data_IF_135309697194
#
_entry.id   IF_135309697194
#
_cell.length_a   1.000
_cell.length_b   1.000
_cell.length_c   1.000
_cell.angle_alpha   90.00
_cell.angle_beta   90.00
_cell.angle_gamma   90.00
#
_symmetry.space_group_name_H-M   'P 1'
#
loop_
_entity.id
_entity.type
_entity.pdbx_description
1 polymer ?
#
# COMPACT_ATOMS: atom_id res chain seq x y z
N UNK A 1 -1.50 -12.82 8.58
CA UNK A 1 -0.28 -12.75 9.36
C UNK A 1 -0.22 -11.73 9.96
N UNK A 2 -0.72 -11.97 11.59
CA UNK A 2 -0.64 -10.53 12.47
C UNK A 2 0.42 -10.78 12.75
N UNK A 3 1.14 -9.66 13.15
CA UNK A 3 2.40 -9.11 13.69
C UNK A 3 2.21 -8.02 14.91
N UNK A 4 3.54 -8.51 15.93
CA UNK A 4 3.48 -7.93 17.09
C UNK A 4 4.00 -6.27 16.61
N UNK A 5 3.09 -5.27 16.85
CA UNK A 5 4.03 -3.74 16.63
C UNK A 5 4.37 -3.42 18.10
N UNK A 6 5.35 -2.44 17.68
CA UNK A 6 5.94 -1.60 18.95
C UNK A 6 4.87 -0.29 18.79
N UNK A 7 3.76 -0.54 19.52
CA UNK A 7 2.56 0.46 19.66
C UNK A 7 3.09 1.87 20.49
N UNK A 8 4.25 1.68 21.27
CA UNK A 8 4.81 2.76 21.68
C UNK A 8 5.38 4.29 20.47
N UNK A 9 5.75 3.20 19.92
CA UNK A 9 6.32 4.37 18.55
C UNK A 9 4.92 4.94 17.62
N UNK A 10 3.60 4.14 17.39
CA UNK A 10 2.52 4.64 16.90
C UNK A 10 2.33 5.82 17.94
N UNK A 11 2.01 5.67 19.21
CA UNK A 11 1.18 6.71 19.76
C UNK A 11 2.28 7.88 20.51
N UNK A 12 3.59 7.60 20.62
CA UNK A 12 4.78 9.01 20.49
C UNK A 12 4.82 9.88 19.26
N UNK A 13 4.78 9.04 17.73
CA UNK A 13 4.30 9.50 16.73
C UNK A 13 3.11 10.35 16.57
N UNK A 14 1.61 9.81 16.83
CA UNK A 14 0.35 10.39 16.99
C UNK A 14 0.37 11.83 17.79
N UNK A 15 1.30 11.59 19.10
CA UNK A 15 1.38 12.66 20.01
C UNK A 15 2.31 13.69 19.49
N UNK A 16 3.50 13.60 18.79
CA UNK A 16 4.25 14.24 18.11
C UNK A 16 3.56 15.31 16.77
N UNK A 17 2.97 14.61 16.33
CA UNK A 17 2.04 15.04 15.29
C UNK A 17 0.98 15.98 15.55
N UNK A 18 0.29 15.98 16.56
CA UNK A 18 -1.08 16.42 17.53
C UNK A 18 -2.14 15.59 16.44
N UNK A 19 -2.00 14.37 16.53
CA UNK A 19 -3.25 13.07 15.22
C UNK A 19 -3.59 12.74 17.08
N UNK A 20 -4.94 11.99 16.40
CA UNK A 20 -6.02 11.38 17.50
C UNK A 20 -5.53 9.97 16.74
N UNK A 21 -6.25 8.66 17.67
CA UNK A 21 -6.34 7.55 17.42
C UNK A 21 -7.85 7.32 16.66
N UNK A 22 -8.47 8.43 17.10
CA UNK A 22 -10.10 8.72 16.26
C UNK A 22 -9.86 8.76 14.47
N UNK A 23 -8.64 9.65 14.31
CA UNK A 23 -8.34 10.30 12.69
C UNK A 23 -7.60 8.85 12.14
N UNK A 24 -7.03 8.54 13.04
CA UNK A 24 -6.18 7.10 12.40
C UNK A 24 -7.48 5.51 12.34
N UNK A 25 -7.82 5.83 13.44
CA UNK A 25 -9.10 4.55 12.87
C UNK A 25 -9.81 4.62 11.55
N UNK A 26 -10.24 6.36 11.37
CA UNK A 26 -11.10 6.66 10.66
C UNK A 26 -10.20 6.40 9.12
N UNK A 27 -8.82 6.82 9.25
CA UNK A 27 -8.20 6.41 8.41
C UNK A 27 -7.76 4.83 7.73
N UNK A 28 -8.05 4.52 8.78
CA UNK A 28 -7.60 3.02 8.11
C UNK A 28 -9.18 2.43 7.86
N UNK A 29 -10.41 3.12 7.71
CA UNK A 29 -11.53 2.19 7.99
C UNK A 29 -11.81 1.02 8.70
N UNK A 30 -11.75 1.30 10.39
CA UNK A 30 -11.54 0.59 11.45
C UNK A 30 -12.35 1.32 12.79
N UNK A 31 -13.06 -0.13 13.18
CA UNK A 31 -13.81 0.68 14.29
C UNK A 31 -13.14 0.90 15.31
N UNK A 32 -13.65 2.24 16.25
CA UNK A 32 -12.71 2.38 17.58
C UNK A 32 -12.32 1.38 18.45
N UNK A 33 -13.58 0.41 18.53
CA UNK A 33 -12.94 -0.87 19.35
C UNK A 33 -11.53 -1.36 18.96
N UNK A 34 -11.70 -1.96 17.37
CA UNK A 34 -10.83 -2.53 16.73
C UNK A 34 -9.38 -1.49 17.31
N UNK A 35 -9.28 -0.18 17.47
CA UNK A 35 -8.41 0.44 17.32
C UNK A 35 -7.52 0.25 18.51
N UNK A 36 -8.79 0.37 19.77
CA UNK A 36 -8.48 0.27 20.95
C UNK A 36 -8.01 -1.04 21.31
N UNK A 37 -8.10 -1.92 20.84
CA UNK A 37 -7.74 -3.33 21.07
C UNK A 37 -6.60 -3.52 20.74
N UNK A 38 -6.47 -2.94 19.17
CA UNK A 38 -4.94 -3.19 18.57
C UNK A 38 -3.65 -2.08 19.42
N UNK A 39 -4.03 -0.78 19.96
CA UNK A 39 -3.31 -0.36 20.82
C UNK A 39 -3.13 -0.89 22.61
N UNK A 40 -4.07 -1.76 22.97
CA UNK A 40 -3.87 -2.62 23.92
C UNK A 40 -3.00 -3.83 23.84
N UNK A 41 -3.17 -4.40 22.58
CA UNK A 41 -2.51 -5.75 22.51
C UNK A 41 -0.99 -5.43 22.10
N UNK A 42 -1.45 -4.59 21.00
CA UNK A 42 0.23 -3.91 20.19
C UNK A 42 0.01 -5.25 19.16
N UNK A 43 -1.01 -6.04 18.59
CA UNK A 43 -0.77 -6.67 17.57
C UNK A 43 -2.17 -6.01 16.49
N UNK A 44 -1.63 -6.15 15.20
CA UNK A 44 -2.20 -5.57 14.04
C UNK A 44 -1.74 -6.40 12.56
N UNK A 45 -2.39 -6.51 11.77
CA UNK A 45 -2.48 -6.44 10.17
C UNK A 45 -1.46 -6.13 9.73
N UNK A 46 -0.33 -6.60 8.89
CA UNK A 46 1.08 -5.92 8.07
C UNK A 46 0.11 -4.88 7.22
N UNK A 47 -1.33 -5.01 6.78
CA UNK A 47 -1.30 -3.94 6.16
C UNK A 47 -2.26 -3.03 6.68
N UNK A 48 -2.27 -3.24 7.82
CA UNK A 48 -2.92 -2.42 9.11
C UNK A 48 -1.93 -1.54 9.28
N UNK A 49 -0.66 -1.81 9.39
CA UNK A 49 0.76 -1.49 10.29
C UNK A 49 1.14 -0.45 8.91
N UNK A 50 1.39 -0.83 7.82
CA UNK A 50 1.78 -0.32 6.63
C UNK A 50 0.70 1.09 6.85
N UNK A 51 -0.68 1.26 6.71
CA UNK A 51 -1.38 2.25 6.42
C UNK A 51 -1.19 3.23 7.79
N UNK A 52 -0.88 2.29 8.79
CA UNK A 52 -0.35 3.26 10.28
C UNK A 52 1.09 4.08 9.64
N UNK A 53 1.95 3.93 9.15
CA UNK A 53 2.87 4.55 8.97
C UNK A 53 2.62 5.62 7.93
N UNK A 54 1.58 4.94 6.75
CA UNK A 54 1.32 6.26 5.62
C UNK A 54 0.68 7.53 6.27
N UNK A 55 -0.33 7.37 7.51
CA UNK A 55 -0.89 7.83 8.05
C UNK A 55 0.30 9.22 8.98
N UNK A 56 1.04 8.52 9.32
CA UNK A 56 2.20 9.02 10.15
C UNK A 56 3.10 9.81 8.84
N UNK A 57 3.41 9.43 7.99
CA UNK A 57 3.89 9.47 6.92
C UNK A 57 5.56 9.38 7.79
N UNK A 58 5.66 8.47 7.89
CA UNK A 58 7.11 7.53 8.66
C UNK A 58 7.36 6.53 8.13
N UNK A 59 8.57 6.19 8.04
CA UNK A 59 9.29 5.10 7.32
C UNK A 59 8.72 3.61 8.25
N UNK A 60 7.94 2.54 7.69
CA UNK A 60 8.22 1.54 8.39
C UNK A 60 9.14 0.85 9.15
N UNK A 61 10.30 1.49 8.78
CA UNK A 61 11.32 0.83 9.54
C UNK A 61 11.48 1.44 10.77
N UNK A 62 11.56 2.62 10.87
CA UNK A 62 11.27 3.55 12.35
C UNK A 62 10.41 2.61 13.03
N UNK A 63 9.61 2.30 13.00
CA UNK A 63 8.57 1.10 13.35
C UNK A 63 9.26 0.46 14.19
N UNK A 64 10.38 -0.41 13.59
CA UNK A 64 10.52 -1.79 14.17
C UNK A 64 11.54 -1.73 14.89
N UNK A 65 11.73 -0.54 15.87
CA UNK A 65 12.82 0.15 16.72
C UNK A 65 12.71 -1.45 17.64
N UNK A 66 13.78 -2.13 17.31
CA UNK A 66 14.58 -2.71 18.62
C UNK A 66 14.55 -2.85 19.78
N UNK A 67 13.34 -3.33 20.44
CA UNK A 67 13.52 -3.82 22.21
C UNK A 67 14.24 -5.19 22.63
N UNK A 68 15.71 -4.43 22.30
CA UNK A 68 16.32 -5.56 23.55
C UNK A 68 16.58 -7.21 23.40
N UNK A 69 17.02 -7.48 22.78
CA UNK A 69 17.57 -8.73 22.44
C UNK A 69 18.12 -9.40 21.58
N UNK A 70 19.21 -10.02 21.15
CA UNK A 70 19.99 -9.95 19.93
C UNK A 70 19.11 -11.54 19.18
N UNK A 71 17.98 -11.44 19.53
CA UNK A 71 16.78 -12.59 19.06
C UNK A 71 15.87 -11.53 17.79
N UNK A 72 15.04 -10.67 17.84
CA UNK A 72 14.01 -10.37 17.17
C UNK A 72 14.89 -9.86 16.16
N UNK A 73 15.40 -10.75 15.48
CA UNK A 73 16.29 -10.62 14.29
C UNK A 73 16.08 -9.80 12.73
N UNK A 74 16.79 -9.73 12.21
CA UNK A 74 17.30 -9.33 10.87
C UNK A 74 16.15 -10.13 9.83
N UNK A 75 15.79 -11.27 10.14
CA UNK A 75 14.71 -12.46 9.72
C UNK A 75 13.26 -11.21 9.47
N UNK A 76 12.98 -11.22 10.64
CA UNK A 76 11.48 -10.38 10.86
C UNK A 76 11.66 -9.45 9.72
N UNK A 77 12.53 -8.14 9.57
CA UNK A 77 12.78 -7.54 9.06
C UNK A 77 12.90 -7.57 7.48
N UNK A 78 13.44 -9.19 7.33
CA UNK A 78 13.65 -9.60 5.94
C UNK A 78 12.22 -9.54 5.92
N UNK A 79 11.35 -10.25 6.16
CA UNK A 79 10.23 -11.27 5.94
C UNK A 79 8.80 -9.93 5.70
N UNK A 80 8.92 -8.95 6.59
CA UNK A 80 8.38 -7.69 6.19
C UNK A 80 9.01 -6.63 5.14
N UNK A 81 10.04 -6.82 5.00
CA UNK A 81 10.63 -6.46 3.54
C UNK A 81 10.20 -7.15 2.46
N UNK A 82 10.17 -8.58 2.43
CA UNK A 82 10.04 -9.23 1.39
C UNK A 82 8.38 -9.25 0.93
N UNK A 83 7.59 -8.88 2.16
CA UNK A 83 6.30 -8.94 2.11
C UNK A 83 5.49 -7.46 1.13
N UNK A 84 6.53 -6.70 1.78
CA UNK A 84 6.35 -5.47 1.23
C UNK A 84 6.77 -5.45 -0.54
N UNK A 85 7.96 -5.96 -0.67
CA UNK A 85 8.19 -6.32 -2.12
C UNK A 85 7.19 -6.75 -3.31
N UNK A 86 7.16 -8.13 -2.27
CA UNK A 86 5.95 -8.56 -2.75
C UNK A 86 4.41 -7.87 -3.51
N UNK A 87 3.83 -7.37 -2.29
CA UNK A 87 3.11 -6.20 -2.68
C UNK A 87 3.32 -5.37 -3.33
N UNK A 88 4.16 -4.71 -3.75
CA UNK A 88 5.09 -3.72 -4.25
C UNK A 88 5.28 -4.60 -6.08
N UNK A 89 5.52 -5.43 -5.96
CA UNK A 89 5.35 -6.47 -7.73
C UNK A 89 4.04 -6.41 -7.63
N UNK A 90 3.33 -7.07 -7.18
CA UNK A 90 2.00 -7.35 -7.47
C UNK A 90 1.03 -5.91 -7.99
N UNK A 91 1.25 -4.87 -7.13
CA UNK A 91 0.69 -3.86 -7.90
C UNK A 91 1.37 -3.07 -9.22
N UNK A 92 2.91 -3.55 -9.31
CA UNK A 92 2.97 -3.25 -10.48
C UNK A 92 2.86 -3.98 -11.54
N UNK A 93 2.29 -5.08 -11.54
CA UNK A 93 2.49 -6.14 -12.56
C UNK A 93 0.68 -5.92 -12.97
N UNK A 94 -0.33 -5.63 -11.78
CA UNK A 94 -1.41 -4.98 -12.08
C UNK A 94 -1.56 -3.60 -12.50
N UNK A 95 -0.70 -2.46 -12.90
CA UNK A 95 -0.15 -1.19 -13.67
C UNK A 95 0.36 -1.66 -14.67
N UNK A 96 1.28 -2.42 -15.30
CA UNK A 96 1.60 -2.82 -16.33
C UNK A 96 0.63 -3.40 -17.26
N UNK A 97 -0.15 -4.42 -16.26
CA UNK A 97 -1.43 -5.20 -17.65
C UNK A 97 -2.74 -4.19 -17.72
N UNK A 98 -2.94 -3.32 -17.02
CA UNK A 98 -3.92 -2.27 -17.74
C UNK A 98 -3.14 -1.07 -18.51
N UNK A 99 -1.72 -0.75 -18.21
CA UNK A 99 -1.43 0.06 -19.12
C UNK A 99 -1.36 -1.35 -20.39
N UNK A 100 -1.33 -1.82 -20.36
CA UNK A 100 -0.81 -2.80 -21.85
C UNK A 100 -2.56 -2.86 -22.16
N UNK A 101 -3.47 -3.27 -21.58
CA UNK A 101 -4.79 -3.17 -22.11
C UNK A 101 -5.49 -1.67 -22.56
N UNK A 102 -5.04 -0.76 -22.00
CA UNK A 102 -5.52 0.55 -22.61
C UNK A 102 -4.61 1.21 -24.33
N UNK A 103 -3.06 0.38 -24.07
CA UNK A 103 -2.24 0.54 -25.63
C UNK A 103 -3.05 -0.16 -26.28
N UNK A 104 -3.72 -1.85 -26.25
CA UNK A 104 -4.45 -2.47 -27.24
C UNK A 104 -5.78 -2.11 -27.89
N UNK A 105 -6.51 -1.32 -26.79
CA UNK A 105 -7.79 -0.58 -27.17
C UNK A 105 -7.83 0.52 -27.88
N UNK A 106 -5.93 1.19 -27.61
CA UNK A 106 -5.67 2.47 -28.13
C UNK A 106 -5.09 2.09 -30.05
N UNK A 107 -4.72 1.21 -30.36
CA UNK A 107 -4.03 0.69 -31.48
C UNK A 107 -5.33 0.04 -32.02
N UNK A 108 -6.43 -0.58 -31.31
CA UNK A 108 -7.65 -0.99 -32.13
C UNK A 108 -8.27 0.35 -32.56
N UNK A 109 -8.46 1.29 -32.19
CA UNK A 109 -9.11 2.33 -32.70
C UNK A 109 -8.29 2.98 -33.64
N UNK A 110 -7.28 2.92 -33.32
CA UNK A 110 -6.08 3.44 -34.70
C UNK A 110 -6.20 2.75 -35.63
N UNK A 111 -6.17 1.63 -35.60
CA UNK A 111 -7.15 0.41 -37.13
C UNK A 111 -8.04 0.86 -37.50
N UNK A 112 -9.05 0.87 -36.98
CA UNK A 112 -10.25 1.25 -37.57
C UNK A 112 -10.41 2.82 -38.10
N UNK A 113 -9.92 3.87 -37.72
CA UNK A 113 -9.93 5.03 -38.02
C UNK A 113 -8.94 5.06 -38.93
N UNK A 114 -7.91 4.07 -39.11
CA UNK A 114 -7.00 4.32 -40.54
C UNK A 114 -7.80 3.82 -41.70
N UNK A 115 -8.87 2.50 -41.49
CA UNK A 115 -9.52 1.35 -42.49
C UNK A 115 -10.39 2.53 -42.64
N UNK A 116 -11.26 3.68 -42.09
CA UNK A 116 -12.26 4.28 -42.25
C UNK A 116 -11.70 5.58 -43.20
N UNK A 117 -10.83 6.42 -42.79
CA UNK A 117 -9.91 6.96 -43.73
C UNK A 117 -9.28 6.44 -44.83
N UNK A 118 -9.22 5.33 -45.22
CA UNK A 118 -8.74 4.44 -46.72
C UNK A 118 -9.96 4.20 -46.94
N UNK A 119 -11.03 4.15 -46.99
CA UNK A 119 -12.38 4.00 -47.20
C UNK A 119 -12.77 5.12 -47.89
N UNK A 120 -12.77 6.63 -47.60
CA UNK A 120 -12.59 7.69 -47.82
C UNK A 120 -11.92 8.13 -48.74
N UNK A 121 -10.54 7.72 -48.76
CA UNK A 121 -9.89 7.58 -49.73
C UNK A 121 -10.23 6.98 -51.29
N UNK A 122 -10.51 6.29 -50.65
CA UNK A 122 -10.77 5.41 -51.79
C UNK A 122 -12.34 5.50 -53.13
N UNK A 123 -13.22 6.47 -52.34
CA UNK A 123 -14.46 6.46 -52.56
C UNK A 123 -14.23 7.91 -52.95
N UNK A 124 -13.47 9.09 -53.43
CA UNK A 124 -13.38 9.89 -54.05
C UNK A 124 -13.06 9.69 -55.57
N UNK A 125 -14.20 10.22 -56.61
CA UNK A 125 -13.38 9.88 -58.24
C UNK A 125 -12.47 10.49 -58.48
#
# INVERSE_FOLDING_TARGET
MEEKIDISLVKRELDKQAKTKTQLAKFLGITRNTMVTIFKTGICRIDQFQKMAEFLQVSLLDFIAVNGGAGNTVSQRIEILTSHNELLHTRHMEDVMKLKDQNLECLEKLAKLYEEHNKLIKSKP
#
